data_IF_075789399224
#
_entry.id   IF_075789399224
#
_cell.length_a   1.000
_cell.length_b   1.000
_cell.length_c   1.000
_cell.angle_alpha   90.00
_cell.angle_beta   90.00
_cell.angle_gamma   90.00
#
_symmetry.space_group_name_H-M   'P 1'
#
loop_
_entity.id
_entity.type
_entity.pdbx_description
1 polymer ?
#
# COMPACT_ATOMS: atom_id res chain seq x y z
N UNK A 1 1.46 -62.69 -47.38
CA UNK A 1 2.20 -63.62 -48.40
C UNK A 1 0.79 -63.57 -49.49
N UNK A 2 0.95 -63.02 -51.18
CA UNK A 2 2.10 -62.31 -51.15
C UNK A 2 2.77 -60.71 -50.44
N UNK A 3 2.82 -59.82 -51.31
CA UNK A 3 3.14 -59.33 -52.13
C UNK A 3 4.28 -58.23 -52.64
N UNK A 4 4.65 -57.53 -53.41
CA UNK A 4 5.64 -56.39 -53.88
C UNK A 4 5.23 -55.51 -54.93
N UNK A 5 5.92 -54.65 -55.97
CA UNK A 5 6.43 -53.28 -55.34
C UNK A 5 7.04 -52.54 -56.66
N UNK A 6 6.40 -51.11 -56.90
CA UNK A 6 7.68 -50.59 -57.51
C UNK A 6 7.60 -49.23 -57.07
N UNK A 7 9.00 -48.65 -56.60
CA UNK A 7 9.83 -48.10 -56.86
C UNK A 7 9.69 -46.81 -57.73
N UNK A 8 10.43 -45.86 -57.20
CA UNK A 8 11.54 -44.88 -57.53
C UNK A 8 12.46 -44.21 -56.55
N UNK A 9 13.32 -44.29 -56.64
CA UNK A 9 14.73 -43.08 -55.63
C UNK A 9 15.37 -42.43 -56.62
N UNK A 10 15.29 -40.96 -55.86
CA UNK A 10 17.00 -39.94 -56.07
C UNK A 10 16.95 -39.91 -55.05
N UNK A 11 18.48 -39.58 -55.39
CA UNK A 11 19.80 -39.17 -54.65
C UNK A 11 20.18 -37.87 -54.93
N UNK A 12 20.55 -36.88 -53.59
CA UNK A 12 20.91 -35.71 -53.96
C UNK A 12 22.67 -35.87 -53.26
N UNK A 13 23.30 -35.33 -53.13
CA UNK A 13 24.39 -35.40 -52.22
C UNK A 13 24.52 -34.35 -51.38
N UNK A 14 25.35 -34.43 -50.39
CA UNK A 14 25.85 -33.57 -49.47
C UNK A 14 27.13 -32.75 -50.14
N UNK A 15 27.38 -32.09 -50.67
CA UNK A 15 29.13 -30.93 -50.25
C UNK A 15 28.95 -30.22 -49.12
N UNK A 16 30.31 -30.37 -48.89
CA UNK A 16 30.71 -29.53 -47.12
C UNK A 16 31.85 -27.80 -48.34
N UNK A 17 31.57 -26.98 -47.80
CA UNK A 17 32.24 -25.92 -48.65
C UNK A 17 32.54 -24.95 -47.34
N UNK A 18 34.07 -24.49 -47.22
CA UNK A 18 34.41 -24.23 -46.06
C UNK A 18 34.12 -22.37 -45.46
N UNK A 19 34.41 -22.28 -44.54
CA UNK A 19 34.46 -20.75 -43.75
C UNK A 19 35.48 -19.59 -44.73
N UNK A 20 35.13 -18.61 -45.20
CA UNK A 20 35.90 -17.44 -44.73
C UNK A 20 35.19 -16.14 -44.58
N UNK A 21 35.22 -15.76 -43.57
CA UNK A 21 34.71 -14.86 -42.60
C UNK A 21 34.87 -13.25 -43.41
N UNK A 22 34.07 -12.63 -43.81
CA UNK A 22 34.64 -11.00 -44.66
C UNK A 22 35.00 -10.07 -43.80
N UNK A 23 36.22 -9.72 -43.83
CA UNK A 23 36.71 -7.95 -42.95
C UNK A 23 35.70 -6.90 -42.69
N UNK A 24 34.52 -6.62 -43.28
CA UNK A 24 34.12 -5.74 -42.79
C UNK A 24 32.88 -5.78 -41.81
N UNK A 25 32.90 -7.07 -41.28
CA UNK A 25 32.72 -7.73 -39.89
C UNK A 25 33.08 -7.10 -38.59
N UNK A 26 34.54 -6.64 -38.70
CA UNK A 26 35.40 -6.18 -37.54
C UNK A 26 35.53 -5.16 -37.59
N UNK A 27 35.09 -3.96 -38.68
CA UNK A 27 35.13 -2.78 -38.64
C UNK A 27 33.95 -2.41 -37.66
N UNK A 28 32.40 -2.63 -38.10
CA UNK A 28 31.51 -2.76 -37.35
C UNK A 28 31.78 -2.58 -35.33
N UNK A 29 32.42 -3.78 -35.14
CA UNK A 29 32.52 -3.66 -33.83
C UNK A 29 33.64 -2.73 -32.93
N UNK A 30 34.37 -2.30 -33.68
CA UNK A 30 35.38 -1.32 -33.37
C UNK A 30 34.50 0.14 -33.13
N UNK A 31 33.39 0.83 -34.20
CA UNK A 31 32.63 1.77 -33.85
C UNK A 31 31.63 1.75 -32.81
N UNK A 32 31.04 0.16 -32.07
CA UNK A 32 30.59 0.21 -31.10
C UNK A 32 31.09 0.19 -29.74
N UNK A 33 32.32 0.12 -29.84
CA UNK A 33 33.77 0.39 -28.41
C UNK A 33 34.07 1.82 -28.18
N UNK A 34 33.71 2.68 -29.16
CA UNK A 34 34.49 3.91 -29.15
C UNK A 34 33.15 4.62 -28.76
N UNK A 35 31.98 4.72 -27.88
CA UNK A 35 31.15 5.73 -27.39
C UNK A 35 31.09 5.98 -26.32
N UNK A 36 31.35 6.48 -25.11
CA UNK A 36 31.74 6.89 -24.00
C UNK A 36 30.28 6.79 -23.35
N UNK A 37 29.85 5.54 -22.86
CA UNK A 37 28.64 5.96 -21.64
C UNK A 37 28.69 6.51 -20.85
N UNK A 38 28.80 7.91 -20.98
CA UNK A 38 29.26 8.93 -20.27
C UNK A 38 27.64 9.49 -19.53
N UNK A 39 27.39 9.60 -18.54
CA UNK A 39 26.08 10.31 -17.81
C UNK A 39 24.57 9.78 -18.21
N UNK A 40 24.29 9.30 -17.70
CA UNK A 40 22.81 9.09 -17.03
C UNK A 40 22.77 8.63 -15.62
N UNK A 41 23.56 9.42 -15.14
CA UNK A 41 23.47 9.48 -13.35
C UNK A 41 22.83 10.66 -12.98
N UNK A 42 21.92 11.52 -13.24
CA UNK A 42 21.34 12.22 -12.23
C UNK A 42 20.03 12.22 -12.43
N UNK A 43 19.43 10.94 -11.09
CA UNK A 43 18.47 11.73 -10.81
C UNK A 43 17.93 13.31 -9.91
N UNK A 44 17.17 13.26 -10.18
CA UNK A 44 16.43 14.66 -9.61
C UNK A 44 17.01 14.67 -7.96
N UNK A 45 17.92 15.10 -7.10
CA UNK A 45 18.91 14.70 -5.76
C UNK A 45 17.42 15.26 -4.78
N UNK A 46 17.04 16.63 -5.06
CA UNK A 46 16.75 17.20 -3.69
C UNK A 46 15.08 16.54 -3.44
N UNK A 47 14.00 16.01 -4.35
CA UNK A 47 12.81 15.42 -4.16
C UNK A 47 12.95 14.24 -3.71
N UNK A 48 13.79 12.96 -4.41
CA UNK A 48 13.71 12.00 -4.06
C UNK A 48 14.73 12.02 -2.61
N UNK A 49 15.76 13.09 -1.86
CA UNK A 49 16.09 12.31 -0.49
C UNK A 49 15.15 12.89 0.37
N UNK A 50 14.58 14.59 0.09
CA UNK A 50 13.79 14.94 0.54
C UNK A 50 12.58 13.67 1.08
N UNK A 51 11.89 13.32 0.11
CA UNK A 51 10.78 12.15 0.16
C UNK A 51 11.40 10.85 0.85
N UNK A 52 12.75 10.96 1.03
CA UNK A 52 13.58 9.16 1.51
C UNK A 52 13.70 9.47 3.36
N UNK A 53 13.87 10.90 3.15
CA UNK A 53 14.35 11.09 4.41
C UNK A 53 12.52 11.63 5.07
N UNK A 54 11.71 11.85 4.71
CA UNK A 54 10.42 12.18 5.06
C UNK A 54 10.12 10.83 5.93
N UNK A 55 10.06 10.14 4.92
CA UNK A 55 9.79 8.35 4.85
C UNK A 55 11.01 7.64 5.96
N UNK A 56 12.25 8.21 6.15
CA UNK A 56 12.67 7.55 7.14
C UNK A 56 12.29 7.65 8.54
N UNK A 57 12.17 9.37 8.68
CA UNK A 57 11.73 9.57 10.08
C UNK A 57 10.15 9.60 10.46
N UNK A 58 9.23 8.94 9.55
CA UNK A 58 7.86 8.41 9.41
C UNK A 58 7.70 7.26 10.49
N UNK A 59 7.29 7.18 11.40
CA UNK A 59 7.12 6.41 12.62
C UNK A 59 5.66 5.74 12.47
N UNK A 60 5.05 4.95 12.51
CA UNK A 60 3.91 3.94 12.90
C UNK A 60 2.24 4.75 12.71
N UNK A 61 2.49 6.02 13.39
CA UNK A 61 1.52 6.88 13.67
C UNK A 61 1.73 7.76 13.31
N UNK A 62 2.62 8.37 12.25
CA UNK A 62 2.98 9.32 11.59
C UNK A 62 2.64 8.76 10.03
N UNK A 63 2.72 7.40 9.80
CA UNK A 63 1.87 6.63 8.67
C UNK A 63 0.51 6.37 8.62
N UNK A 64 0.04 6.47 9.98
CA UNK A 64 -1.26 6.40 9.62
C UNK A 64 -2.13 7.73 9.66
N UNK A 65 -1.56 8.93 10.13
CA UNK A 65 -1.69 10.18 9.46
C UNK A 65 -1.80 10.46 8.12
N UNK A 66 -0.70 10.35 7.76
CA UNK A 66 -1.07 10.37 5.87
C UNK A 66 -1.84 9.42 5.53
N UNK A 67 -1.94 8.27 5.70
CA UNK A 67 -2.93 7.27 5.53
C UNK A 67 -4.42 7.90 5.31
N UNK A 68 -4.76 8.36 6.70
CA UNK A 68 -5.74 9.29 6.96
C UNK A 68 -6.48 10.62 6.42
N UNK A 69 -5.25 11.04 5.54
CA UNK A 69 -5.53 12.02 4.66
C UNK A 69 -5.05 13.13 5.08
N UNK A 70 -3.97 13.64 6.49
CA UNK A 70 -3.07 14.75 6.71
C UNK A 70 -2.26 15.37 5.56
N UNK A 71 -1.61 16.18 4.90
CA UNK A 71 -0.74 16.23 4.38
C UNK A 71 0.73 16.76 5.28
N UNK A 72 1.86 16.39 4.68
CA UNK A 72 2.90 16.19 5.76
C UNK A 72 3.53 17.40 6.45
N UNK A 73 2.84 18.43 6.31
CA UNK A 73 3.48 19.32 7.46
C UNK A 73 2.19 19.62 7.99
N UNK A 74 0.86 18.78 8.29
CA UNK A 74 0.36 18.84 9.45
C UNK A 74 0.69 17.58 10.61
N UNK A 75 1.44 16.79 9.62
CA UNK A 75 2.36 15.47 11.23
C UNK A 75 3.08 16.53 12.19
N UNK A 76 2.29 15.51 13.15
CA UNK A 76 3.14 16.35 14.65
C UNK A 76 4.73 15.69 14.49
N UNK A 77 5.62 16.63 14.84
CA UNK A 77 7.44 16.88 14.55
C UNK A 77 8.16 16.52 15.92
N UNK A 78 6.97 16.50 16.85
CA UNK A 78 7.70 16.32 18.20
C UNK A 78 7.46 15.05 18.10
N UNK A 79 8.00 14.41 19.71
CA UNK A 79 8.02 13.37 20.25
C UNK A 79 6.72 12.74 21.05
N UNK A 80 6.05 14.00 21.57
CA UNK A 80 5.03 13.54 22.13
C UNK A 80 3.42 14.29 21.46
N UNK A 81 2.20 14.05 21.26
CA UNK A 81 1.14 14.61 21.30
C UNK A 81 0.24 14.74 22.17
N UNK A 82 -0.37 16.40 22.30
CA UNK A 82 -0.53 17.04 23.28
C UNK A 82 -1.91 16.43 23.05
N UNK A 83 -2.99 16.99 24.37
CA UNK A 83 -4.39 16.99 24.07
C UNK A 83 -5.04 18.23 23.11
N UNK A 84 -4.61 19.48 23.10
CA UNK A 84 -4.88 20.32 22.47
C UNK A 84 -4.44 20.34 20.63
N UNK A 85 -2.97 19.49 20.65
CA UNK A 85 -2.69 19.23 19.18
C UNK A 85 -3.43 18.21 18.87
N UNK A 86 -3.78 17.18 19.75
CA UNK A 86 -5.10 15.93 19.05
C UNK A 86 -6.61 17.24 18.83
N UNK A 87 -6.79 17.30 19.14
CA UNK A 87 -7.84 18.22 19.33
C UNK A 87 -7.89 19.76 17.93
N UNK A 88 -6.71 19.58 17.68
CA UNK A 88 -6.58 19.60 16.39
C UNK A 88 -6.91 19.30 15.45
N UNK A 89 -6.11 18.53 15.20
CA UNK A 89 -5.96 17.41 14.46
C UNK A 89 -7.69 16.87 13.85
N UNK A 90 -8.16 16.29 14.88
CA UNK A 90 -9.60 16.01 15.00
C UNK A 90 -10.59 16.80 14.35
N UNK A 91 -10.42 18.00 14.45
CA UNK A 91 -11.02 19.27 14.09
C UNK A 91 -10.69 19.51 12.60
N UNK A 92 -9.24 19.09 12.07
CA UNK A 92 -8.72 19.05 10.96
C UNK A 92 -9.53 17.87 9.73
N UNK A 93 -10.24 16.76 10.71
CA UNK A 93 -10.56 15.87 10.26
C UNK A 93 -12.02 15.61 9.91
N UNK A 94 -12.74 16.57 10.99
CA UNK A 94 -14.19 16.85 10.85
C UNK A 94 -14.32 17.35 9.88
N UNK A 95 -13.70 18.87 9.23
CA UNK A 95 -14.45 20.04 8.39
C UNK A 95 -13.37 19.18 6.63
N UNK A 96 -12.66 18.53 6.34
CA UNK A 96 -11.73 18.22 5.35
C UNK A 96 -12.45 16.85 4.69
N UNK A 97 -13.13 16.68 3.71
CA UNK A 97 -13.48 15.96 2.53
C UNK A 97 -12.32 14.81 2.20
N UNK A 98 -12.27 13.68 2.46
CA UNK A 98 -11.63 12.49 1.95
C UNK A 98 -12.23 11.71 1.44
N UNK A 99 -10.80 10.79 0.36
CA UNK A 99 -11.36 9.74 -0.31
C UNK A 99 -11.95 8.63 0.64
N UNK A 100 -12.75 7.42 0.25
CA UNK A 100 -13.36 6.53 0.59
C UNK A 100 -11.95 5.56 1.00
N UNK A 101 -11.30 5.42 0.68
CA UNK A 101 -9.90 4.34 0.66
C UNK A 101 -9.55 5.16 2.26
N UNK A 102 -9.24 6.76 2.64
CA UNK A 102 -8.94 7.26 3.55
C UNK A 102 -10.00 6.75 4.81
N UNK A 103 -10.99 6.10 4.38
CA UNK A 103 -12.16 6.62 5.60
C UNK A 103 -11.62 5.01 6.76
N UNK A 104 -11.05 4.15 6.87
CA UNK A 104 -10.45 3.29 7.55
C UNK A 104 -9.27 3.89 8.07
N UNK A 105 -8.29 4.06 8.05
CA UNK A 105 -7.03 4.67 8.61
C UNK A 105 -7.21 6.00 9.10
N UNK A 106 -8.18 6.91 8.88
CA UNK A 106 -8.82 8.02 9.69
C UNK A 106 -9.83 7.88 10.75
N UNK A 107 -10.44 6.47 10.68
CA UNK A 107 -11.27 6.26 11.69
C UNK A 107 -10.55 5.91 12.92
N UNK A 108 -8.94 5.27 12.52
CA UNK A 108 -8.61 4.81 13.65
C UNK A 108 -7.41 6.00 13.73
N UNK A 109 -7.69 6.70 13.27
CA UNK A 109 -6.62 7.98 13.49
C UNK A 109 -7.30 8.71 14.78
N UNK A 110 -8.74 9.36 14.45
CA UNK A 110 -9.83 9.87 14.86
C UNK A 110 -9.92 9.20 16.64
N UNK A 111 -9.66 7.68 16.34
CA UNK A 111 -10.04 6.87 18.19
C UNK A 111 -8.59 7.45 18.57
N UNK A 112 -7.51 6.80 18.18
CA UNK A 112 -6.24 7.38 19.10
C UNK A 112 -5.75 8.75 19.06
N UNK A 113 -6.06 9.95 18.54
CA UNK A 113 -6.57 11.18 19.23
C UNK A 113 -7.36 11.32 20.02
N UNK A 114 -8.52 10.70 20.26
CA UNK A 114 -9.94 10.80 20.97
C UNK A 114 -8.82 10.64 22.17
N UNK A 115 -8.42 9.73 22.67
CA UNK A 115 -7.93 8.97 23.51
C UNK A 115 -6.73 9.46 24.03
N UNK A 116 -5.74 10.33 23.19
CA UNK A 116 -4.90 11.62 23.79
C UNK A 116 -5.74 12.69 24.53
N UNK A 117 -6.92 13.16 23.86
CA UNK A 117 -7.73 14.06 24.55
C UNK A 117 -8.13 13.56 25.77
N UNK A 118 -8.60 12.61 26.06
CA UNK A 118 -9.31 12.00 27.23
C UNK A 118 -8.61 11.50 28.19
N UNK A 119 -7.40 11.31 27.72
CA UNK A 119 -6.03 11.06 28.49
C UNK A 119 -5.54 12.37 29.53
N UNK A 120 -5.54 13.17 28.76
CA UNK A 120 -5.47 14.40 29.31
C UNK A 120 -4.37 15.08 29.58
N UNK A 121 -3.26 14.19 29.29
CA UNK A 121 -1.74 14.64 29.12
C UNK A 121 -1.29 14.38 27.58
N UNK A 122 0.24 14.64 27.63
CA UNK A 122 0.89 14.23 26.62
C UNK A 122 1.16 12.74 26.01
N UNK A 123 0.94 12.26 25.14
CA UNK A 123 1.30 10.95 24.91
C UNK A 123 2.26 10.89 23.81
N UNK A 124 3.44 9.97 24.16
CA UNK A 124 4.71 9.71 23.01
C UNK A 124 4.24 9.28 22.24
N UNK A 125 4.60 9.34 20.90
CA UNK A 125 4.63 8.94 19.84
C UNK A 125 5.15 7.42 19.61
N UNK A 126 6.03 7.46 20.42
CA UNK A 126 6.50 6.01 20.51
C UNK A 126 5.24 4.88 21.34
N UNK A 127 4.23 5.27 21.65
CA UNK A 127 3.26 4.81 22.68
C UNK A 127 1.88 4.26 21.52
N UNK A 128 1.85 6.05 21.10
CA UNK A 128 0.56 5.55 19.59
C UNK A 128 1.28 4.94 18.88
N UNK A 129 2.86 4.54 18.40
CA UNK A 129 3.00 3.55 17.29
C UNK A 129 2.85 2.41 18.16
N UNK A 130 2.90 1.72 19.28
CA UNK A 130 2.13 0.41 19.95
C UNK A 130 1.08 0.62 19.87
N UNK A 131 -0.01 1.23 20.05
CA UNK A 131 -1.44 1.54 19.61
C UNK A 131 -1.98 1.26 18.22
N UNK A 132 -1.44 1.73 17.55
CA UNK A 132 -1.31 1.26 15.84
C UNK A 132 -1.27 -0.06 16.08
N UNK A 133 -0.27 -0.77 16.17
CA UNK A 133 -0.08 -2.10 16.39
C UNK A 133 -1.21 -3.01 16.69
N UNK A 134 -2.04 -2.56 17.64
CA UNK A 134 -3.61 -3.14 17.86
C UNK A 134 -4.32 -3.32 16.63
N UNK A 135 -4.41 -2.52 15.50
CA UNK A 135 -5.32 -2.47 14.79
C UNK A 135 -4.68 -3.22 13.85
N UNK A 136 -3.53 -3.64 13.23
CA UNK A 136 -3.25 -4.77 12.34
C UNK A 136 -3.79 -5.31 11.53
N UNK A 137 -4.83 -5.98 12.37
CA UNK A 137 -5.47 -7.09 11.83
C UNK A 137 -6.56 -6.70 11.53
N UNK A 138 -8.02 -5.55 12.00
CA UNK A 138 -8.66 -4.99 11.81
C UNK A 138 -9.34 -4.05 10.67
N UNK A 139 -10.34 -4.81 10.64
CA UNK A 139 -11.19 -4.06 9.28
C UNK A 139 -12.25 -3.27 9.54
N UNK A 140 -13.02 -2.28 8.59
CA UNK A 140 -13.91 -1.52 9.26
C UNK A 140 -14.62 -1.52 7.81
N UNK A 141 -15.91 -1.18 7.66
CA UNK A 141 -16.44 -1.12 6.16
C UNK A 141 -16.83 0.31 6.30
N UNK A 142 -16.16 0.35 4.44
CA UNK A 142 -16.09 1.93 4.01
C UNK A 142 -17.38 1.79 3.48
N UNK A 143 -18.02 3.60 3.43
CA UNK A 143 -19.12 4.43 2.41
C UNK A 143 -19.32 3.65 1.22
N UNK A 144 -18.41 3.21 0.63
CA UNK A 144 -18.01 2.67 -1.07
C UNK A 144 -18.20 1.14 -0.94
N UNK A 145 -19.22 0.44 0.12
CA UNK A 145 -19.04 -1.20 0.18
C UNK A 145 -18.21 -2.14 -0.01
N UNK A 146 -17.05 -1.36 0.80
CA UNK A 146 -15.48 -2.45 0.75
C UNK A 146 -15.56 -2.57 2.05
N UNK A 147 -15.32 -3.90 2.75
CA UNK A 147 -14.31 -4.16 3.85
C UNK A 147 -12.87 -4.10 3.88
N UNK A 148 -11.93 -3.34 4.56
CA UNK A 148 -10.90 -2.84 4.01
C UNK A 148 -10.10 -2.89 5.69
N UNK A 149 -8.54 -3.00 5.44
CA UNK A 149 -8.07 -2.90 6.39
C UNK A 149 -7.64 -1.68 6.84
N UNK A 150 -8.02 -1.75 8.51
CA UNK A 150 -8.13 -0.28 9.21
C UNK A 150 -6.98 0.59 9.32
N UNK A 151 -5.30 0.04 9.00
CA UNK A 151 -4.68 1.08 8.60
C UNK A 151 -4.18 1.60 8.05
N UNK A 152 -4.26 0.68 6.55
CA UNK A 152 -4.10 1.57 5.28
C UNK A 152 -5.17 2.11 4.41
N UNK A 153 -6.71 1.26 4.78
CA UNK A 153 -7.42 1.38 3.97
C UNK A 153 -7.80 0.60 2.67
N UNK A 154 -6.67 -0.49 2.34
CA UNK A 154 -6.55 -1.30 1.32
C UNK A 154 -8.38 -2.06 1.43
N UNK A 155 -8.54 -2.62 -0.24
CA UNK A 155 -9.68 -3.27 0.14
C UNK A 155 -9.65 -4.95 0.24
N UNK A 156 -10.18 -5.31 0.99
CA UNK A 156 -9.98 -6.83 1.15
C UNK A 156 -10.94 -7.33 0.60
N UNK A 157 -12.14 -7.26 0.93
CA UNK A 157 -13.36 -7.68 0.17
C UNK A 157 -14.82 -6.47 -0.18
N UNK A 158 -15.21 -6.69 -1.29
CA UNK A 158 -16.74 -5.97 -1.61
C UNK A 158 -17.65 -6.95 -0.66
N UNK A 159 -18.74 -5.96 -0.56
CA UNK A 159 -20.01 -6.64 0.52
C UNK A 159 -21.09 -6.36 0.35
N UNK A 160 -21.30 -4.94 -0.80
CA UNK A 160 -22.53 -4.79 -1.31
C UNK A 160 -22.65 -2.95 -1.23
N UNK A 161 -23.32 -2.72 -1.49
CA UNK A 161 -23.41 -1.08 -1.28
C UNK A 161 -23.79 -0.99 -0.45
N UNK A 162 -23.84 0.15 0.93
CA UNK A 162 -24.08 0.94 1.68
C UNK A 162 -25.52 1.36 1.95
N UNK A 163 -26.46 0.92 2.75
CA UNK A 163 -27.52 1.31 2.73
C UNK A 163 -27.73 2.64 4.13
N UNK A 164 -28.31 3.13 4.35
CA UNK A 164 -29.12 4.19 5.73
C UNK A 164 -30.34 3.65 5.73
N UNK A 165 -30.22 3.49 7.32
CA UNK A 165 -30.99 2.78 8.03
C UNK A 165 -31.72 3.50 9.54
N UNK A 166 -32.78 3.20 9.97
CA UNK A 166 -33.39 3.91 11.50
C UNK A 166 -31.77 3.87 12.50
N UNK A 167 -31.42 2.44 12.17
CA UNK A 167 -30.12 1.99 13.35
C UNK A 167 -29.00 2.24 13.14
N UNK A 168 -28.59 3.21 11.74
CA UNK A 168 -27.05 3.72 11.10
C UNK A 168 -26.89 3.44 9.97
N UNK A 169 -25.98 2.77 9.31
CA UNK A 169 -25.26 2.97 8.04
C UNK A 169 -24.55 1.45 7.76
N UNK A 170 -24.84 0.31 6.78
CA UNK A 170 -24.31 -0.52 6.83
C UNK A 170 -24.56 -1.26 4.95
N UNK A 171 -23.58 -2.61 5.03
CA UNK A 171 -24.23 -3.44 3.99
C UNK A 171 -24.34 -4.73 4.51
N UNK A 172 -25.19 -5.64 4.42
CA UNK A 172 -25.64 -7.38 4.63
C UNK A 172 -25.14 -6.95 6.01
N UNK A 173 -24.57 -7.68 6.41
CA UNK A 173 -23.85 -7.90 8.08
C UNK A 173 -22.99 -6.98 8.74
N UNK A 174 -22.57 -5.83 8.14
CA UNK A 174 -21.61 -4.71 8.19
C UNK A 174 -21.98 -3.70 8.59
N UNK A 175 -21.75 -2.95 9.69
CA UNK A 175 -22.17 -1.62 10.07
C UNK A 175 -21.17 -0.64 9.99
N UNK A 176 -20.91 0.32 9.60
CA UNK A 176 -20.01 1.66 9.15
C UNK A 176 -19.28 1.98 11.02
N UNK A 177 -18.33 2.01 11.07
CA UNK A 177 -17.02 2.27 12.20
C UNK A 177 -17.51 1.40 13.28
N UNK A 178 -17.61 -0.05 12.55
CA UNK A 178 -17.54 -1.31 13.61
C UNK A 178 -16.33 -2.04 13.13
N UNK A 179 -15.47 -2.69 14.24
CA UNK A 179 -14.02 -3.56 13.54
C UNK A 179 -14.12 -4.83 13.54
N UNK A 180 -14.08 -5.37 12.51
CA UNK A 180 -14.27 -6.76 11.81
C UNK A 180 -12.66 -6.79 11.81
N UNK A 181 -12.63 -8.87 12.33
CA UNK A 181 -11.37 -9.19 12.07
C UNK A 181 -11.90 -10.70 11.02
N UNK A 182 -10.67 -10.88 10.10
CA UNK A 182 -10.88 -12.25 9.34
C UNK A 182 -10.85 -13.24 9.89
N UNK A 183 -11.31 -13.92 9.96
CA UNK A 183 -10.86 -15.58 10.29
C UNK A 183 -10.60 -16.51 8.91
N UNK A 184 -10.34 -17.97 9.23
CA UNK A 184 -10.02 -18.90 8.49
C UNK A 184 -11.03 -18.85 7.31
N UNK A 185 -10.62 -18.63 6.20
CA UNK A 185 -11.17 -18.27 4.81
C UNK A 185 -12.05 -17.21 4.85
N UNK A 186 -13.19 -17.15 4.38
CA UNK A 186 -13.71 -15.55 4.17
C UNK A 186 -15.03 -15.17 5.69
N UNK A 187 -14.54 -16.06 6.46
CA UNK A 187 -15.29 -15.97 8.15
C UNK A 187 -14.89 -13.87 8.28
N UNK A 188 -16.28 -13.41 8.63
CA UNK A 188 -15.83 -12.33 9.36
C UNK A 188 -16.56 -12.57 10.46
N UNK A 189 -15.84 -11.46 11.45
CA UNK A 189 -16.42 -11.72 12.90
C UNK A 189 -16.61 -10.07 13.24
N UNK A 190 -17.60 -9.42 13.80
CA UNK A 190 -17.63 -8.08 14.53
C UNK A 190 -16.27 -8.31 15.60
N UNK A 191 -15.57 -7.42 16.20
CA UNK A 191 -14.68 -7.18 17.33
C UNK A 191 -15.14 -6.01 18.21
N UNK A 192 -14.36 -6.22 19.25
CA UNK A 192 -14.46 -4.59 20.56
C UNK A 192 -13.34 -4.16 19.78
N UNK A 193 -13.24 -3.03 19.82
CA UNK A 193 -12.13 -1.70 20.22
C UNK A 193 -11.52 -2.06 20.88
N UNK A 194 -9.73 -1.77 20.21
CA UNK A 194 -8.65 -2.34 21.14
C UNK A 194 -9.13 -1.49 22.58
N UNK A 195 -8.22 -2.33 23.26
CA UNK A 195 -8.21 -1.70 25.05
C UNK A 195 -6.86 -1.19 25.18
N UNK A 196 -7.09 0.62 24.66
CA UNK A 196 -5.69 1.56 24.67
C UNK A 196 -4.78 1.40 25.96
N UNK A 197 -5.57 1.36 26.77
CA UNK A 197 -4.72 1.32 28.38
C UNK A 197 -4.43 0.49 28.94
N UNK A 198 -4.70 -1.03 27.76
CA UNK A 198 -3.77 -2.54 27.97
C UNK A 198 -1.88 -2.48 27.01
N UNK A 199 -2.06 -1.17 26.78
CA UNK A 199 -0.74 -1.58 25.58
C UNK A 199 1.00 -0.72 25.96
#
# INVERSE_FOLDING_TARGET
MPSERVSRRRWIRVACFSAHAPQSLLVLLAVLASCPVACASHPPPDVLAATRDVLAGLDEFGALLLGAGLPVEAIPQGHSVSPVQAERLRRYFAIRPYLPQQYAPRFVADELLRYVEQHGQEVSRWDLGRMVQAYCNLFLLRQDGYLAAALTGEPAQCVGPVEVRDDGAGAGAFEIGEFYTRGDGESWRRTDRPNLDKL
#
